data_IF_633690253702
#
_entry.id   IF_633690253702
#
_cell.length_a   1.000
_cell.length_b   1.000
_cell.length_c   1.000
_cell.angle_alpha   90.00
_cell.angle_beta   90.00
_cell.angle_gamma   90.00
#
_symmetry.space_group_name_H-M   'P 1'
#
loop_
_entity.id
_entity.type
_entity.pdbx_description
1 polymer ?
#
# COMPACT_ATOMS: atom_id res chain seq x y z
N UNK A 1 9.69 -9.29 -20.92
CA UNK A 1 8.23 -10.26 -21.38
C UNK A 1 7.69 -10.01 -19.76
N UNK A 2 6.70 -9.29 -20.25
CA UNK A 2 5.81 -9.00 -18.91
C UNK A 2 5.20 -10.21 -18.02
N UNK A 3 4.88 -9.58 -16.53
CA UNK A 3 4.43 -10.25 -15.66
C UNK A 3 2.91 -9.86 -15.50
N UNK A 4 1.83 -10.26 -15.00
CA UNK A 4 0.49 -9.90 -15.42
C UNK A 4 -0.37 -9.88 -16.50
N UNK A 5 -0.80 -11.11 -17.49
CA UNK A 5 -2.24 -10.96 -17.93
C UNK A 5 -3.43 -11.89 -16.86
N UNK A 6 -4.06 -10.69 -16.77
CA UNK A 6 -5.34 -10.98 -16.24
C UNK A 6 -5.98 -10.90 -15.00
N UNK A 7 -6.40 -9.27 -14.78
CA UNK A 7 -7.40 -8.86 -14.09
C UNK A 7 -8.33 -9.27 -14.27
N UNK A 8 -8.95 -9.85 -13.64
CA UNK A 8 -10.16 -10.29 -14.01
C UNK A 8 -11.56 -9.23 -13.39
N UNK A 9 -12.26 -8.60 -13.95
CA UNK A 9 -12.74 -7.07 -13.94
C UNK A 9 -14.18 -7.30 -13.16
N UNK A 10 -13.72 -8.11 -11.41
CA UNK A 10 -14.77 -8.76 -10.57
C UNK A 10 -14.37 -8.37 -9.01
N UNK A 11 -14.11 -6.62 -9.14
CA UNK A 11 -13.85 -5.91 -7.90
C UNK A 11 -15.38 -6.13 -7.08
N UNK A 12 -15.07 -6.96 -6.51
CA UNK A 12 -16.37 -7.10 -5.49
C UNK A 12 -15.93 -6.94 -4.00
N UNK A 13 -17.11 -6.17 -4.06
CA UNK A 13 -16.78 -5.29 -2.43
C UNK A 13 -16.95 -6.40 -1.31
N UNK A 14 -15.78 -6.83 -0.62
CA UNK A 14 -16.40 -7.98 0.00
C UNK A 14 -17.08 -6.94 1.71
N UNK A 15 -18.20 -6.80 2.41
CA UNK A 15 -18.45 -5.68 3.59
C UNK A 15 -17.89 -6.37 4.75
N UNK A 16 -17.45 -4.88 5.75
CA UNK A 16 -16.49 -4.90 6.69
C UNK A 16 -16.90 -5.81 7.79
N UNK A 17 -15.69 -6.27 7.86
CA UNK A 17 -15.21 -6.76 9.38
C UNK A 17 -14.98 -5.90 10.33
N UNK A 18 -14.79 -6.23 11.95
CA UNK A 18 -14.86 -4.78 12.90
C UNK A 18 -13.72 -3.93 12.89
N UNK A 19 -13.22 -3.43 11.65
CA UNK A 19 -11.92 -2.74 10.95
C UNK A 19 -12.26 -1.39 11.78
N UNK A 20 -11.84 -0.23 12.57
CA UNK A 20 -11.79 0.95 12.93
C UNK A 20 -12.03 1.90 12.03
N UNK A 21 -11.28 1.42 10.23
CA UNK A 21 -10.76 2.22 9.25
C UNK A 21 -11.49 1.52 8.25
N UNK A 22 -11.52 2.31 6.77
CA UNK A 22 -12.07 1.75 5.64
C UNK A 22 -10.79 1.03 5.10
N UNK A 23 -11.76 -0.02 4.84
CA UNK A 23 -10.78 -0.88 3.46
C UNK A 23 -11.56 -1.26 2.84
N UNK A 24 -10.63 -1.22 1.59
CA UNK A 24 -11.14 -2.07 0.28
C UNK A 24 -10.42 -3.67 -0.11
N UNK A 25 -11.31 -4.20 -0.47
CA UNK A 25 -10.81 -5.37 -1.08
C UNK A 25 -11.01 -6.50 -2.18
N UNK A 26 -9.45 -6.45 -2.81
CA UNK A 26 -9.55 -7.27 -3.89
C UNK A 26 -9.14 -8.54 -3.97
N UNK A 27 -9.86 -9.27 -4.50
CA UNK A 27 -9.44 -10.88 -4.78
C UNK A 27 -8.68 -10.90 -5.95
N UNK A 28 -6.93 -11.35 -5.94
CA UNK A 28 -6.43 -11.48 -6.62
C UNK A 28 -6.36 -13.41 -7.11
N UNK A 29 -7.09 -13.22 -8.43
CA UNK A 29 -6.50 -14.96 -9.03
C UNK A 29 -5.31 -15.08 -9.69
N UNK A 30 -4.23 -15.42 -9.11
CA UNK A 30 -3.57 -16.37 -9.78
C UNK A 30 -3.43 -16.99 -11.23
N UNK A 31 -2.59 -17.37 -11.93
CA UNK A 31 -2.61 -18.32 -13.35
C UNK A 31 -3.27 -19.23 -13.10
N UNK A 32 -3.39 -20.10 -12.03
CA UNK A 32 -4.11 -21.48 -11.24
C UNK A 32 -4.80 -21.14 -10.08
N UNK A 33 -6.29 -21.75 -10.41
CA UNK A 33 -7.86 -21.43 -9.14
C UNK A 33 -7.25 -21.37 -7.74
N UNK A 34 -6.09 -21.87 -7.68
CA UNK A 34 -5.52 -22.52 -6.20
C UNK A 34 -4.40 -21.54 -5.40
N UNK A 35 -4.06 -20.41 -6.77
CA UNK A 35 -3.12 -19.66 -6.28
C UNK A 35 -3.94 -18.07 -6.00
N UNK A 36 -4.86 -17.70 -4.78
CA UNK A 36 -5.27 -17.04 -4.65
C UNK A 36 -4.98 -16.03 -3.11
N UNK A 37 -4.92 -14.67 -3.32
CA UNK A 37 -4.30 -13.52 -2.34
C UNK A 37 -5.59 -12.68 -2.60
N UNK A 38 -5.69 -12.22 -1.17
CA UNK A 38 -6.15 -10.83 -1.25
C UNK A 38 -6.15 -9.77 -0.69
N UNK A 39 -5.89 -8.76 -1.57
CA UNK A 39 -5.51 -7.08 -1.53
C UNK A 39 -6.27 -6.69 -0.82
N UNK A 40 -6.38 -6.19 0.68
CA UNK A 40 -6.63 -4.98 1.03
C UNK A 40 -6.04 -3.81 0.87
N UNK A 41 -6.80 -2.45 0.43
CA UNK A 41 -6.17 -1.12 1.07
C UNK A 41 -6.72 -0.22 2.05
N UNK A 42 -6.07 0.17 3.33
CA UNK A 42 -6.85 0.93 4.30
C UNK A 42 -6.97 2.66 3.41
N UNK A 43 -7.96 3.14 3.97
CA UNK A 43 -8.09 4.40 4.17
C UNK A 43 -7.43 5.50 2.99
N UNK A 44 -8.15 4.58 1.87
CA UNK A 44 -7.78 4.69 0.33
C UNK A 44 -7.95 6.48 0.17
N UNK A 45 -9.39 7.14 0.87
CA UNK A 45 -9.16 8.52 0.14
C UNK A 45 -8.65 9.08 1.54
N UNK A 46 -8.24 9.09 2.31
CA UNK A 46 -7.44 9.71 3.08
C UNK A 46 -5.61 9.52 2.76
N UNK A 47 -5.40 8.72 2.17
CA UNK A 47 -4.07 8.70 1.18
C UNK A 47 -4.14 9.47 -0.10
N UNK A 48 -5.19 9.26 -0.55
CA UNK A 48 -5.43 10.54 -1.80
C UNK A 48 -5.39 11.98 -1.97
N UNK A 49 -6.07 12.05 0.14
CA UNK A 49 -5.43 13.80 0.18
C UNK A 49 -3.71 13.83 0.43
N UNK A 50 -2.99 12.88 0.76
CA UNK A 50 -1.89 12.56 1.09
C UNK A 50 -1.14 12.99 -0.46
N UNK A 51 -1.99 12.09 -1.27
CA UNK A 51 -1.23 11.87 -2.83
C UNK A 51 -1.49 13.78 -3.02
N UNK A 52 -2.73 13.82 -3.22
CA UNK A 52 -2.73 14.95 -3.85
C UNK A 52 -1.47 16.26 -3.02
N UNK A 53 -1.52 16.44 -2.45
CA UNK A 53 -0.93 17.65 -1.68
C UNK A 53 0.95 17.40 -1.72
N UNK A 54 1.35 16.49 -2.16
CA UNK A 54 2.54 15.73 -2.72
C UNK A 54 2.75 15.57 -4.13
N UNK A 55 1.89 15.90 -4.87
CA UNK A 55 1.72 16.04 -6.54
C UNK A 55 1.92 14.19 -7.23
N UNK A 56 0.96 13.81 -6.24
CA UNK A 56 1.26 12.32 -6.70
C UNK A 56 -0.12 11.81 -7.60
N UNK A 57 -0.36 11.37 -8.49
CA UNK A 57 -1.25 10.57 -8.96
C UNK A 57 -1.92 8.93 -8.53
N UNK A 58 -2.72 8.68 -8.54
CA UNK A 58 -3.35 7.68 -8.45
C UNK A 58 -2.57 6.23 -9.97
N UNK A 59 -2.67 6.74 -10.91
CA UNK A 59 -2.58 6.31 -11.78
C UNK A 59 -0.75 6.30 -11.91
N UNK A 60 0.04 7.11 -11.77
CA UNK A 60 1.59 7.31 -11.61
C UNK A 60 2.20 6.66 -10.15
N UNK A 61 1.17 6.50 -9.37
CA UNK A 61 1.36 5.37 -8.06
C UNK A 61 1.57 4.19 -8.66
N UNK A 62 0.40 3.87 -9.24
CA UNK A 62 0.25 2.40 -9.88
C UNK A 62 0.58 1.71 -10.99
N UNK A 63 1.55 2.66 -11.78
CA UNK A 63 2.07 2.10 -12.75
C UNK A 63 3.53 2.14 -11.98
N UNK A 64 4.34 2.90 -11.18
CA UNK A 64 5.53 2.53 -10.59
C UNK A 64 5.40 1.28 -9.71
N UNK A 65 4.14 0.84 -9.17
CA UNK A 65 4.04 0.19 -8.11
C UNK A 65 4.14 -1.62 -9.45
N UNK A 66 3.96 -1.09 -10.68
CA UNK A 66 3.84 -2.46 -11.82
C UNK A 66 5.24 -2.54 -12.14
N UNK A 67 5.70 -1.42 -11.98
CA UNK A 67 7.38 -1.56 -13.08
C UNK A 67 8.09 -2.44 -12.03
N UNK A 68 8.80 -3.67 -12.77
CA UNK A 68 10.06 -4.86 -12.27
C UNK A 68 10.59 -3.86 -11.36
N UNK A 69 10.58 -4.42 -9.73
CA UNK A 69 11.03 -3.92 -8.91
C UNK A 69 12.31 -4.59 -8.98
N UNK A 70 13.93 -3.52 -8.96
CA UNK A 70 14.66 -4.28 -8.68
C UNK A 70 15.32 -4.44 -7.17
N UNK A 71 15.37 -5.63 -6.42
CA UNK A 71 15.30 -6.50 -5.19
C UNK A 71 16.61 -5.43 -5.06
N UNK A 72 16.42 -4.49 -3.97
CA UNK A 72 16.84 -3.99 -2.88
C UNK A 72 17.30 -4.16 -1.50
N UNK A 73 17.52 -5.46 -1.13
CA UNK A 73 17.28 -6.03 -0.06
C UNK A 73 18.24 -4.46 0.93
N UNK A 74 17.85 -3.95 2.11
CA UNK A 74 18.30 -3.78 3.75
C UNK A 74 18.09 -4.35 4.37
N UNK A 75 18.50 -5.16 4.95
CA UNK A 75 18.02 -5.78 6.31
C UNK A 75 18.47 -4.95 7.55
N UNK A 76 17.54 -3.91 7.42
CA UNK A 76 17.19 -3.03 8.71
C UNK A 76 17.49 -4.18 9.92
N UNK A 77 17.86 -3.05 10.81
CA UNK A 77 17.86 -4.30 12.64
C UNK A 77 17.03 -4.36 12.66
N UNK A 78 15.33 -3.98 12.48
CA UNK A 78 14.19 -4.21 12.56
C UNK A 78 13.60 -5.53 12.20
N UNK A 79 14.21 -6.22 10.96
CA UNK A 79 13.41 -7.13 9.74
C UNK A 79 12.35 -6.59 9.26
N UNK A 80 12.38 -5.63 8.88
CA UNK A 80 11.41 -5.24 8.15
C UNK A 80 12.07 -4.94 6.73
N UNK A 81 11.29 -5.72 5.76
CA UNK A 81 11.97 -5.46 3.92
C UNK A 81 11.31 -3.95 3.24
N UNK A 82 12.53 -3.39 2.68
CA UNK A 82 11.93 -2.16 1.90
C UNK A 82 12.46 -2.36 0.69
N UNK A 83 11.88 -1.62 0.05
CA UNK A 83 12.41 -2.08 -1.34
C UNK A 83 11.84 -0.49 -2.29
N UNK A 84 13.13 0.00 -3.64
CA UNK A 84 12.46 0.96 -3.96
C UNK A 84 11.56 0.29 -5.88
N UNK A 85 10.54 1.27 -5.68
CA UNK A 85 9.68 0.64 -7.16
C UNK A 85 10.75 0.89 -8.26
N UNK A 86 10.27 0.15 -9.01
CA UNK A 86 11.67 0.42 -10.47
C UNK A 86 12.18 1.74 -11.39
N UNK A 87 10.97 2.50 -11.16
CA UNK A 87 11.81 3.80 -11.18
C UNK A 87 12.23 4.87 -10.20
N UNK A 88 12.73 4.38 -8.90
CA UNK A 88 12.81 4.44 -7.96
C UNK A 88 12.01 5.80 -7.24
N UNK A 89 11.00 6.04 -7.68
CA UNK A 89 10.11 7.23 -7.09
C UNK A 89 9.24 6.93 -5.68
N UNK A 90 9.07 6.00 -5.34
CA UNK A 90 8.32 4.95 -3.84
C UNK A 90 9.07 4.00 -3.14
N UNK A 91 9.50 3.98 -2.33
CA UNK A 91 9.93 3.60 -1.27
C UNK A 91 8.46 2.40 -0.53
N UNK A 92 8.41 1.17 -0.75
CA UNK A 92 7.35 0.14 -0.52
C UNK A 92 8.05 -0.49 1.05
N UNK A 93 7.40 -0.35 1.89
CA UNK A 93 8.28 -1.12 3.57
C UNK A 93 7.13 -1.91 4.15
N UNK A 94 7.64 -2.68 4.56
CA UNK A 94 6.66 -4.07 5.14
C UNK A 94 6.82 -3.31 6.55
N UNK A 95 5.83 -3.38 7.56
CA UNK A 95 5.42 -3.07 8.81
C UNK A 95 4.27 -3.89 9.53
N UNK A 96 5.04 -4.21 10.77
CA UNK A 96 4.20 -4.80 11.63
C UNK A 96 2.65 -4.23 12.01
N UNK A 97 1.57 -5.33 12.49
CA UNK A 97 0.35 -4.79 12.59
C UNK A 97 0.46 -3.72 13.53
N UNK A 98 1.49 -3.39 14.64
CA UNK A 98 1.01 -2.57 15.23
C UNK A 98 1.57 -0.97 14.65
N UNK A 99 2.75 -1.23 13.93
CA UNK A 99 3.36 0.03 13.18
C UNK A 99 2.12 0.63 12.23
N UNK A 100 0.88 -0.40 11.33
CA UNK A 100 0.11 0.19 10.84
C UNK A 100 -0.82 0.48 11.49
N UNK A 101 -1.59 0.18 12.75
CA UNK A 101 -2.95 0.43 13.57
C UNK A 101 -2.26 2.22 13.84
N UNK A 102 -0.64 1.92 14.48
CA UNK A 102 -0.43 3.39 14.94
C UNK A 102 -0.56 4.15 13.50
N UNK A 103 -0.08 3.86 12.34
CA UNK A 103 -0.02 5.16 11.19
C UNK A 103 -1.77 5.38 11.14
N UNK A 104 -2.62 4.44 11.10
CA UNK A 104 -3.47 4.88 11.32
C UNK A 104 -4.50 5.99 12.16
N UNK A 105 -3.84 5.32 13.56
CA UNK A 105 -4.45 6.35 14.79
C UNK A 105 -4.23 7.63 14.24
N UNK A 106 -2.76 7.92 13.95
CA UNK A 106 -2.16 9.58 13.65
C UNK A 106 -2.65 10.00 12.27
N UNK A 107 -3.63 9.46 11.38
CA UNK A 107 -3.89 9.39 9.92
C UNK A 107 -4.29 11.11 9.86
N UNK A 108 -5.54 10.77 10.76
CA UNK A 108 -6.15 12.62 10.58
C UNK A 108 -5.24 13.80 10.96
N UNK A 109 -4.25 13.30 12.19
CA UNK A 109 -3.69 14.92 12.56
C UNK A 109 -1.98 14.65 11.27
N UNK A 110 -1.63 13.72 11.15
CA UNK A 110 -0.54 13.81 10.04
C UNK A 110 -1.45 14.38 8.83
N UNK A 111 -2.41 14.03 8.16
CA UNK A 111 -2.60 15.25 7.25
C UNK A 111 -2.94 16.51 7.56
N UNK A 112 -3.35 16.60 8.34
CA UNK A 112 -3.71 17.97 9.21
C UNK A 112 -1.85 18.92 8.89
N UNK A 113 -1.30 18.54 9.66
CA UNK A 113 -0.26 18.58 9.40
C UNK A 113 0.97 18.99 8.15
N UNK A 114 0.28 18.03 7.32
CA UNK A 114 0.99 17.97 5.71
C UNK A 114 0.27 19.61 5.26
N UNK A 115 -0.89 19.33 5.44
CA UNK A 115 -1.85 20.85 4.66
C UNK A 115 -1.04 21.51 5.51
N UNK A 116 -0.83 22.00 6.58
CA UNK A 116 -0.03 23.10 7.63
C UNK A 116 0.99 23.66 7.09
N UNK A 117 1.87 22.22 6.72
CA UNK A 117 3.18 22.85 6.46
C UNK A 117 3.70 21.67 5.37
N UNK A 118 3.28 22.56 4.31
CA UNK A 118 3.48 22.14 2.79
C UNK A 118 5.16 21.81 2.73
N UNK A 119 5.88 22.01 3.20
CA UNK A 119 7.39 21.96 2.71
C UNK A 119 8.06 20.93 4.32
N UNK A 120 6.86 19.74 5.09
CA UNK A 120 7.33 19.24 5.90
C UNK A 120 8.09 17.78 6.00
N UNK A 121 9.74 17.96 6.49
CA UNK A 121 10.87 16.71 6.32
C UNK A 121 10.06 15.25 6.79
N UNK A 122 8.34 15.73 7.25
CA UNK A 122 8.00 14.20 7.58
C UNK A 122 8.15 13.66 6.13
N UNK A 123 8.04 12.10 6.26
CA UNK A 123 8.21 10.85 4.95
C UNK A 123 6.78 11.35 4.47
N UNK A 124 6.10 10.90 3.33
CA UNK A 124 4.70 11.43 2.49
C UNK A 124 4.17 9.74 2.58
N UNK A 125 3.69 9.19 3.53
CA UNK A 125 2.95 8.21 3.29
C UNK A 125 1.54 7.92 2.46
N UNK A 126 1.75 7.26 0.96
CA UNK A 126 1.06 7.50 0.02
C UNK A 126 0.12 6.56 -0.04
N UNK A 127 0.01 5.38 0.62
CA UNK A 127 -0.63 4.30 0.56
C UNK A 127 -0.51 3.42 2.14
N UNK A 128 -1.59 2.75 2.41
CA UNK A 128 -1.33 1.25 3.10
C UNK A 128 -2.07 0.43 2.88
N UNK A 129 -0.91 -1.46 3.08
CA UNK A 129 -1.63 -2.44 2.08
C UNK A 129 -1.19 -3.05 2.96
N UNK A 130 -2.36 -4.64 2.50
CA UNK A 130 -1.98 -5.62 3.18
C UNK A 130 -2.57 -6.60 2.11
N UNK A 131 -1.74 -7.35 1.91
CA UNK A 131 -1.58 -8.88 0.85
C UNK A 131 -1.65 -10.09 2.26
N UNK A 132 -2.65 -10.72 1.99
CA UNK A 132 -2.79 -12.17 2.50
C UNK A 132 -2.69 -13.13 1.64
N UNK A 133 -2.03 -14.26 1.46
CA UNK A 133 -1.87 -14.78 0.86
C UNK A 133 -1.91 -16.10 1.43
N UNK A 134 -2.86 -17.15 1.14
CA UNK A 134 -2.99 -18.17 2.16
C UNK A 134 -3.16 -17.85 3.74
N UNK A 135 -2.27 -18.43 4.92
CA UNK A 135 -2.13 -17.68 5.74
C UNK A 135 -1.25 -17.50 5.81
N UNK A 136 -0.58 -16.56 4.99
CA UNK A 136 0.18 -15.56 5.49
C UNK A 136 -0.24 -14.25 5.12
N UNK A 137 -0.14 -12.87 5.92
CA UNK A 137 -0.29 -11.79 5.73
C UNK A 137 0.80 -10.84 5.59
N UNK A 138 1.29 -10.30 4.91
CA UNK A 138 2.13 -8.89 4.26
C UNK A 138 1.49 -7.71 4.36
N UNK A 139 1.96 -6.69 5.76
CA UNK A 139 1.48 -5.25 5.56
C UNK A 139 3.02 -4.34 4.93
N UNK A 140 2.42 -3.28 4.24
CA UNK A 140 3.10 -3.02 3.47
C UNK A 140 2.97 -1.15 3.50
N UNK A 141 3.33 -0.12 4.22
CA UNK A 141 3.24 1.28 3.74
C UNK A 141 3.72 1.92 2.30
#
# INVERSE_FOLDING_TARGET
>A
MGICESISSAVEWIPEGPSAYAVRSLELVGRHESHKALFHEFEAASFAVVRSLSGITADALGLSMRVHTQERFSEGKSGAFLYYTGDQKFIVKTCTEAEQGYLMQILPSYIAHLQMYPNSFLSRYVGCYELVVYDQTIRFI
#
